data_IF_595256048604
#
_entry.id   IF_595256048604
#
_cell.length_a   1.000
_cell.length_b   1.000
_cell.length_c   1.000
_cell.angle_alpha   90.00
_cell.angle_beta   90.00
_cell.angle_gamma   90.00
#
_symmetry.space_group_name_H-M   'P 1'
#
loop_
_entity.id
_entity.type
_entity.pdbx_description
1 polymer ?
#
# COMPACT_ATOMS: atom_id res chain seq x y z
N UNK A 1 5.38 -15.79 -47.70
CA UNK A 1 5.37 -16.30 -46.75
C UNK A 1 5.86 -15.09 -45.54
N UNK A 2 6.78 -13.96 -45.60
CA UNK A 2 7.38 -13.51 -45.01
C UNK A 2 6.27 -12.51 -44.26
N UNK A 3 5.44 -11.92 -45.22
CA UNK A 3 4.41 -11.29 -44.99
C UNK A 3 2.80 -11.23 -44.35
N UNK A 4 2.89 -12.80 -43.90
CA UNK A 4 2.00 -13.48 -43.19
C UNK A 4 2.79 -13.73 -41.92
N UNK A 5 4.17 -14.21 -41.65
CA UNK A 5 4.61 -13.81 -40.45
C UNK A 5 4.55 -12.99 -39.78
N UNK A 6 5.04 -11.67 -40.36
CA UNK A 6 4.93 -9.97 -40.10
C UNK A 6 3.82 -9.70 -39.34
N UNK A 7 2.51 -10.32 -39.80
CA UNK A 7 0.84 -10.09 -39.81
C UNK A 7 0.50 -10.85 -38.22
N UNK A 8 1.44 -11.91 -38.46
CA UNK A 8 0.63 -12.85 -36.76
C UNK A 8 1.78 -12.59 -36.01
N UNK A 9 2.48 -12.06 -36.00
CA UNK A 9 3.73 -10.84 -34.89
C UNK A 9 3.16 -10.25 -34.27
N UNK A 10 2.37 -9.17 -35.30
CA UNK A 10 1.83 -7.93 -35.46
C UNK A 10 0.51 -8.40 -34.33
N UNK A 11 0.19 -9.47 -34.85
CA UNK A 11 -0.94 -9.56 -33.69
C UNK A 11 -0.45 -9.98 -32.39
N UNK A 12 0.23 -11.16 -32.22
CA UNK A 12 0.94 -11.44 -30.71
C UNK A 12 1.38 -10.03 -30.15
N UNK A 13 2.29 -9.40 -30.76
CA UNK A 13 2.59 -8.19 -30.24
C UNK A 13 1.66 -7.09 -29.68
N UNK A 14 0.57 -6.50 -30.60
CA UNK A 14 -1.04 -6.03 -29.74
C UNK A 14 -1.82 -6.97 -28.88
N UNK A 15 -1.86 -7.87 -28.65
CA UNK A 15 -2.73 -8.93 -27.93
C UNK A 15 -1.57 -8.64 -26.14
N UNK A 16 -0.40 -8.85 -26.36
CA UNK A 16 0.91 -8.85 -25.40
C UNK A 16 0.79 -7.07 -24.66
N UNK A 17 0.48 -6.13 -25.82
CA UNK A 17 0.60 -4.96 -25.27
C UNK A 17 -0.29 -4.18 -24.55
N UNK A 18 -1.95 -4.72 -25.46
CA UNK A 18 -2.98 -4.22 -25.13
C UNK A 18 -3.35 -5.06 -23.67
N UNK A 19 -2.79 -6.16 -23.30
CA UNK A 19 -3.20 -6.78 -22.26
C UNK A 19 -2.54 -6.35 -21.25
N UNK A 20 -1.03 -6.11 -21.62
CA UNK A 20 -0.41 -5.25 -20.04
C UNK A 20 -0.75 -3.63 -19.89
N UNK A 21 -1.48 -3.09 -21.50
CA UNK A 21 -1.92 -1.82 -20.92
C UNK A 21 -3.51 -1.70 -20.08
N UNK A 22 -4.18 -2.70 -20.38
CA UNK A 22 -5.38 -3.25 -19.63
C UNK A 22 -5.38 -3.15 -18.42
N UNK A 23 -4.46 -4.60 -17.75
CA UNK A 23 -3.83 -4.75 -16.56
C UNK A 23 -3.65 -3.30 -15.73
N UNK A 24 -2.48 -2.31 -16.19
CA UNK A 24 -1.98 -0.82 -16.15
C UNK A 24 -3.34 -0.13 -15.44
N UNK A 25 -4.18 0.21 -15.94
CA UNK A 25 -5.18 0.81 -16.17
C UNK A 25 -6.35 0.24 -15.24
N UNK A 26 -6.59 -0.91 -14.76
CA UNK A 26 -7.07 -1.46 -13.85
C UNK A 26 -6.77 -0.91 -12.16
N UNK A 27 -5.12 -1.20 -12.41
CA UNK A 27 -3.96 -0.81 -11.29
C UNK A 27 -4.59 0.78 -10.90
N UNK A 28 -4.38 1.74 -11.64
CA UNK A 28 -4.54 2.99 -11.37
C UNK A 28 -5.79 3.57 -11.30
N UNK A 29 -6.76 3.11 -12.00
CA UNK A 29 -8.20 3.09 -11.40
C UNK A 29 -8.92 3.01 -9.60
N UNK A 30 -8.06 1.72 -9.22
CA UNK A 30 -8.13 1.04 -7.57
C UNK A 30 -6.96 2.22 -6.98
N UNK A 31 -6.07 2.63 -7.44
CA UNK A 31 -5.34 3.48 -6.79
C UNK A 31 -5.94 4.96 -6.08
N UNK A 32 -7.08 5.04 -6.85
CA UNK A 32 -7.39 6.54 -6.02
C UNK A 32 -8.33 6.19 -4.97
N UNK A 33 -8.56 4.93 -4.58
CA UNK A 33 -9.88 4.54 -3.58
C UNK A 33 -9.01 5.08 -2.12
N UNK A 34 -8.88 6.21 -1.64
CA UNK A 34 -8.30 6.13 0.25
C UNK A 34 -9.08 4.70 0.74
N UNK A 35 -7.70 4.17 0.49
CA UNK A 35 -7.88 2.88 1.78
C UNK A 35 -8.41 3.82 3.21
N UNK A 36 -9.81 3.82 3.07
CA UNK A 36 -10.05 3.76 4.56
C UNK A 36 -9.04 2.78 5.90
N UNK A 37 -8.75 3.93 7.11
CA UNK A 37 -7.70 3.39 7.46
C UNK A 37 -8.66 2.42 8.63
N UNK A 38 -8.16 1.17 8.44
CA UNK A 38 -8.70 0.17 9.25
C UNK A 38 -8.66 0.37 10.63
N UNK A 39 -9.65 0.71 11.29
CA UNK A 39 -9.57 1.32 12.81
C UNK A 39 -9.45 -0.08 12.53
N UNK A 40 -7.99 -0.38 13.83
CA UNK A 40 -7.42 -1.33 14.78
C UNK A 40 -8.67 -1.58 16.00
N UNK A 41 -9.38 -2.90 15.89
CA UNK A 41 -10.05 -2.89 17.03
C UNK A 41 -10.86 -2.39 18.68
N UNK A 42 -9.25 -2.00 18.96
CA UNK A 42 -8.06 -1.42 20.12
C UNK A 42 -8.41 -0.38 20.19
N UNK A 43 -8.67 0.28 19.00
CA UNK A 43 -8.34 1.71 18.83
C UNK A 43 -9.89 1.96 20.13
N UNK A 44 -9.17 3.35 20.42
CA UNK A 44 -10.43 3.69 21.68
C UNK A 44 -11.05 4.90 21.02
N UNK A 45 -12.26 5.11 21.64
CA UNK A 45 -13.56 5.96 20.65
C UNK A 45 -13.02 7.24 21.15
N UNK A 46 -13.78 8.21 20.53
CA UNK A 46 -13.65 9.43 20.37
C UNK A 46 -14.37 9.72 21.84
N UNK A 47 -13.81 10.14 22.89
CA UNK A 47 -14.01 10.71 24.45
C UNK A 47 -13.95 9.54 25.17
N UNK A 48 -12.93 8.58 24.85
CA UNK A 48 -12.83 7.52 25.54
C UNK A 48 -11.49 7.61 26.62
N UNK A 49 -11.20 7.38 27.81
CA UNK A 49 -10.25 8.28 28.87
C UNK A 49 -9.11 7.11 28.17
N UNK A 50 -8.05 8.01 27.73
CA UNK A 50 -6.81 7.07 26.78
C UNK A 50 -5.27 7.05 27.98
N UNK A 51 -5.15 6.41 28.61
CA UNK A 51 -4.08 5.96 29.00
C UNK A 51 -2.87 6.53 28.49
N UNK A 52 -2.43 7.74 28.52
CA UNK A 52 -0.68 8.02 27.57
C UNK A 52 0.02 7.56 28.56
N UNK A 53 1.17 7.48 28.11
CA UNK A 53 2.17 7.40 29.04
C UNK A 53 3.41 8.56 28.42
N UNK A 54 3.57 9.15 29.06
CA UNK A 54 4.82 10.58 28.55
C UNK A 54 6.12 9.66 28.69
N UNK A 55 6.75 9.30 27.77
CA UNK A 55 8.52 9.12 28.39
C UNK A 55 8.78 10.31 27.58
N UNK A 56 8.88 11.59 28.59
CA UNK A 56 9.82 12.11 27.93
C UNK A 56 11.66 11.22 28.54
N UNK A 57 12.16 12.64 27.39
CA UNK A 57 13.96 11.66 27.67
C UNK A 57 14.28 11.80 29.00
N UNK A 58 14.39 12.36 30.02
CA UNK A 58 14.79 12.12 31.17
C UNK A 58 14.16 11.16 32.04
N UNK A 59 12.48 10.97 31.58
CA UNK A 59 12.25 9.63 32.11
C UNK A 59 12.39 8.61 31.70
N UNK A 60 13.37 8.58 30.38
CA UNK A 60 13.46 7.27 29.87
C UNK A 60 14.84 6.65 30.05
N UNK A 61 15.81 7.94 30.67
CA UNK A 61 17.04 7.54 30.86
C UNK A 61 16.98 7.11 32.50
N UNK A 62 16.16 7.88 33.41
CA UNK A 62 15.98 7.22 34.68
C UNK A 62 15.31 5.53 34.62
N UNK A 63 14.80 5.27 33.72
CA UNK A 63 13.79 4.23 33.82
C UNK A 63 15.00 2.91 33.37
N UNK A 64 16.02 3.84 31.72
CA UNK A 64 16.69 2.91 31.65
C UNK A 64 18.45 2.62 32.71
N UNK A 65 18.04 3.41 33.84
CA UNK A 65 19.37 2.99 35.45
C UNK A 65 18.47 2.60 36.10
N UNK A 66 17.28 1.87 35.93
CA UNK A 66 16.89 1.27 37.16
C UNK A 66 16.49 0.10 36.71
N UNK A 67 16.86 -0.32 34.81
CA UNK A 67 17.05 -1.58 34.57
C UNK A 67 18.11 -2.37 34.77
N UNK A 68 19.00 -1.47 34.30
CA UNK A 68 20.76 -1.74 34.03
C UNK A 68 20.93 -2.18 35.91
#
# INVERSE_FOLDING_TARGET
MNDFLAVIYLICFAAIAGGAFALMTQSLRGASQPLRPSRHPEAPQAGEPVMYVDLNRERLEELYQKVS
#
